data_IF_223676901331
#
_entry.id   IF_223676901331
#
_cell.length_a   1.000
_cell.length_b   1.000
_cell.length_c   1.000
_cell.angle_alpha   90.00
_cell.angle_beta   90.00
_cell.angle_gamma   90.00
#
_symmetry.space_group_name_H-M   'P 1'
#
loop_
_entity.id
_entity.type
_entity.pdbx_description
1 polymer ?
#
# COMPACT_ATOMS: atom_id res chain seq x y z
N UNK A 1 40.59 16.49 16.87
CA UNK A 1 41.43 14.79 16.93
C UNK A 1 40.33 14.15 15.65
N UNK A 2 40.24 13.90 14.96
CA UNK A 2 39.61 12.79 13.41
C UNK A 2 39.68 11.54 13.78
N UNK A 3 38.92 10.53 14.02
CA UNK A 3 38.92 9.31 14.30
C UNK A 3 39.18 9.00 13.00
N UNK A 4 39.87 8.35 12.40
CA UNK A 4 39.90 7.74 10.91
C UNK A 4 39.75 6.26 10.90
N UNK A 5 38.84 5.68 11.11
CA UNK A 5 38.50 4.24 11.04
C UNK A 5 38.98 3.61 10.28
N UNK A 6 39.25 2.33 10.47
CA UNK A 6 40.07 1.27 9.50
C UNK A 6 39.01 0.93 8.64
N UNK A 7 39.60 0.58 6.91
CA UNK A 7 38.83 0.02 5.88
C UNK A 7 38.28 -1.17 6.00
N UNK A 8 38.73 -2.08 7.62
CA UNK A 8 38.37 -3.25 7.98
C UNK A 8 37.14 -2.75 8.93
N UNK A 9 37.39 -1.62 10.12
CA UNK A 9 36.17 -1.80 10.83
C UNK A 9 35.02 -1.62 10.13
N UNK A 10 34.87 -0.49 9.03
CA UNK A 10 33.93 -0.19 7.86
C UNK A 10 33.01 -1.29 7.36
N UNK A 11 33.88 -2.43 7.09
CA UNK A 11 33.25 -3.92 6.16
C UNK A 11 33.06 -4.76 7.55
N UNK A 12 33.61 -4.96 8.57
CA UNK A 12 33.32 -5.49 9.39
C UNK A 12 31.32 -4.98 9.86
N UNK A 13 30.99 -3.61 10.28
CA UNK A 13 30.25 -2.89 10.59
C UNK A 13 29.28 -2.94 9.23
N UNK A 14 29.50 -2.98 8.34
CA UNK A 14 28.86 -3.39 6.89
C UNK A 14 28.07 -4.73 7.19
N UNK A 15 28.98 -5.90 7.48
CA UNK A 15 28.87 -6.63 7.35
C UNK A 15 27.67 -7.28 8.58
N UNK A 16 27.75 -6.39 9.77
CA UNK A 16 27.02 -6.64 10.66
C UNK A 16 25.52 -5.91 10.83
N UNK A 17 25.61 -4.60 10.34
CA UNK A 17 24.15 -4.37 9.63
C UNK A 17 23.60 -4.81 8.75
N UNK A 18 24.50 -5.64 7.48
CA UNK A 18 23.91 -6.31 6.82
C UNK A 18 22.93 -7.94 7.47
N UNK A 19 23.78 -8.49 7.83
CA UNK A 19 23.38 -9.39 9.07
C UNK A 19 21.71 -9.34 9.56
N UNK A 20 22.31 -8.53 10.46
CA UNK A 20 20.95 -7.52 10.99
C UNK A 20 19.51 -7.40 10.67
N UNK A 21 19.93 -6.75 9.22
CA UNK A 21 18.73 -6.26 8.41
C UNK A 21 18.32 -7.72 7.70
N UNK A 22 18.93 -8.77 7.52
CA UNK A 22 18.71 -10.31 7.17
C UNK A 22 18.05 -10.98 8.55
N UNK A 23 18.45 -10.91 9.23
CA UNK A 23 17.88 -11.28 10.46
C UNK A 23 16.41 -10.97 10.64
N UNK A 24 16.51 -9.47 10.44
CA UNK A 24 14.89 -8.57 10.96
C UNK A 24 14.02 -8.99 9.96
N UNK A 25 14.27 -9.42 8.58
CA UNK A 25 13.79 -9.31 7.25
C UNK A 25 13.05 -11.51 7.14
N UNK A 26 13.84 -11.96 8.08
CA UNK A 26 13.67 -12.98 8.56
C UNK A 26 12.54 -13.53 9.61
N UNK A 27 12.31 -12.31 10.80
CA UNK A 27 11.40 -12.32 11.66
C UNK A 27 10.17 -12.02 11.51
N UNK A 28 9.79 -10.91 10.64
CA UNK A 28 8.68 -10.19 9.60
C UNK A 28 8.18 -10.57 8.51
N UNK A 29 8.75 -11.75 8.22
CA UNK A 29 8.25 -12.44 7.27
C UNK A 29 6.66 -13.55 7.67
N UNK A 30 5.85 -13.75 6.66
CA UNK A 30 5.22 -14.72 6.79
C UNK A 30 5.86 -16.41 6.60
N UNK A 31 6.07 -17.01 6.98
CA UNK A 31 6.35 -18.47 6.71
C UNK A 31 5.30 -19.30 6.43
N UNK A 32 5.10 -19.99 5.00
CA UNK A 32 4.16 -21.15 4.82
C UNK A 32 4.41 -22.37 4.76
N UNK A 33 3.87 -23.56 4.89
CA UNK A 33 4.37 -24.57 5.17
C UNK A 33 3.14 -25.38 4.07
N UNK A 34 3.50 -26.71 3.55
CA UNK A 34 2.30 -27.70 2.93
C UNK A 34 2.78 -28.81 4.16
N UNK A 35 1.20 -29.20 4.20
CA UNK A 35 1.00 -30.53 5.13
C UNK A 35 0.97 -31.40 4.18
N UNK A 36 2.34 -32.59 4.19
CA UNK A 36 2.26 -33.80 3.13
C UNK A 36 2.64 -34.99 4.65
N UNK A 37 1.14 -35.87 4.47
CA UNK A 37 1.20 -36.70 5.33
C UNK A 37 1.82 -36.76 7.21
N UNK A 38 1.41 -35.68 7.42
CA UNK A 38 1.46 -35.23 8.73
C UNK A 38 3.06 -34.63 9.23
N UNK A 39 3.45 -33.66 8.23
CA UNK A 39 4.70 -33.24 7.97
C UNK A 39 4.52 -32.27 7.44
N UNK A 40 5.20 -31.07 7.55
CA UNK A 40 5.16 -29.78 7.10
C UNK A 40 6.80 -29.78 6.43
N UNK A 41 6.40 -29.19 5.12
CA UNK A 41 7.18 -29.19 4.30
C UNK A 41 7.58 -27.07 3.82
N UNK A 42 8.64 -26.47 4.21
CA UNK A 42 8.59 -25.38 4.25
C UNK A 42 8.54 -24.93 2.45
N UNK A 43 7.53 -24.02 1.88
CA UNK A 43 7.58 -23.14 0.89
C UNK A 43 8.45 -22.37 0.87
N UNK A 44 9.36 -22.16 -0.10
CA UNK A 44 10.31 -20.87 -0.24
C UNK A 44 9.81 -19.51 -0.75
N UNK A 45 10.30 -18.44 -0.47
CA UNK A 45 10.20 -16.95 -0.65
C UNK A 45 10.24 -17.27 -2.21
N UNK A 46 9.29 -16.32 -3.09
CA UNK A 46 9.89 -16.14 -4.43
C UNK A 46 9.50 -13.91 -4.28
N UNK A 47 10.41 -13.70 -4.49
CA UNK A 47 10.71 -12.64 -4.80
C UNK A 47 10.00 -12.11 -6.49
N UNK A 48 9.08 -10.94 -6.34
CA UNK A 48 8.59 -10.01 -7.60
C UNK A 48 9.77 -9.51 -8.27
N UNK A 49 9.75 -9.66 -9.58
CA UNK A 49 10.71 -8.92 -10.78
C UNK A 49 10.55 -7.53 -11.07
N UNK A 50 9.19 -6.84 -10.15
CA UNK A 50 9.17 -5.23 -10.46
C UNK A 50 8.11 -5.32 -9.92
N UNK A 51 7.92 -4.05 -9.65
CA UNK A 51 6.30 -3.22 -9.22
C UNK A 51 5.30 -3.55 -10.38
N UNK A 52 5.37 -3.57 -11.55
CA UNK A 52 4.77 -3.93 -12.63
C UNK A 52 4.05 -5.68 -12.49
N UNK A 53 4.91 -6.89 -12.32
CA UNK A 53 4.24 -7.90 -11.84
C UNK A 53 3.37 -7.90 -10.60
N UNK A 54 3.55 -7.17 -9.29
CA UNK A 54 2.91 -6.91 -8.52
C UNK A 54 1.51 -6.26 -9.19
N UNK A 55 1.60 -4.92 -9.62
CA UNK A 55 0.26 -4.56 -10.47
C UNK A 55 -0.40 -5.62 -10.98
N UNK A 56 0.00 -6.39 -12.06
CA UNK A 56 -0.80 -7.25 -13.05
C UNK A 56 -1.41 -8.18 -11.79
N UNK A 57 -1.08 -8.66 -11.13
CA UNK A 57 -1.37 -9.55 -10.18
C UNK A 57 -2.73 -9.17 -9.47
N UNK A 58 -2.42 -8.11 -9.12
CA UNK A 58 -3.44 -7.21 -8.15
C UNK A 58 -4.37 -6.36 -9.37
N UNK A 59 -4.32 -6.08 -9.99
CA UNK A 59 -5.46 -5.48 -10.99
C UNK A 59 -6.13 -6.41 -11.61
N UNK A 60 -5.84 -7.69 -11.99
CA UNK A 60 -6.15 -8.89 -12.30
C UNK A 60 -7.12 -9.68 -11.38
N UNK A 61 -7.11 -9.23 -10.06
CA UNK A 61 -7.64 -9.96 -8.85
C UNK A 61 -8.11 -8.84 -7.71
N UNK A 62 -8.36 -7.70 -8.35
CA UNK A 62 -9.29 -6.68 -7.47
C UNK A 62 -10.45 -6.93 -6.17
N UNK A 63 -11.06 -7.78 -7.69
CA UNK A 63 -12.48 -8.79 -6.64
C UNK A 63 -12.30 -9.45 -5.24
N UNK A 64 -11.30 -10.29 -6.14
CA UNK A 64 -10.80 -11.76 -4.82
C UNK A 64 -10.38 -10.84 -4.20
N UNK A 65 -9.30 -9.70 -4.08
CA UNK A 65 -8.41 -9.47 -2.96
C UNK A 65 -9.45 -8.31 -2.11
N UNK A 66 -9.63 -8.00 -2.40
CA UNK A 66 -10.13 -6.24 -2.09
C UNK A 66 -11.75 -6.28 -1.81
N UNK A 67 -12.41 -6.79 -2.74
CA UNK A 67 -14.01 -6.63 -3.03
C UNK A 67 -14.10 -5.44 -3.89
N UNK A 68 -13.73 -4.99 -4.33
CA UNK A 68 -13.38 -3.89 -5.48
C UNK A 68 -13.38 -4.00 -6.77
N UNK A 69 -13.72 -2.90 -7.85
CA UNK A 69 -14.18 -2.85 -9.37
C UNK A 69 -13.01 -2.28 -9.77
N UNK A 70 -12.22 -3.23 -10.72
CA UNK A 70 -11.24 -2.50 -11.23
C UNK A 70 -11.86 -1.14 -12.40
N UNK A 71 -11.29 -0.29 -12.29
CA UNK A 71 -11.84 0.49 -13.53
C UNK A 71 -10.77 0.76 -14.54
N UNK A 72 -9.38 1.08 -13.82
CA UNK A 72 -8.71 1.93 -14.67
C UNK A 72 -7.38 1.30 -14.42
N UNK A 73 -6.43 0.65 -15.51
CA UNK A 73 -4.90 0.76 -14.93
C UNK A 73 -3.94 2.11 -15.77
N UNK A 74 -3.13 2.60 -15.07
CA UNK A 74 -2.34 3.54 -15.05
C UNK A 74 -3.34 5.11 -15.80
N UNK A 75 -4.16 5.20 -14.91
CA UNK A 75 -5.20 6.75 -15.19
C UNK A 75 -4.30 8.05 -15.19
N UNK A 76 -4.19 8.86 -16.26
CA UNK A 76 -3.46 10.14 -16.25
C UNK A 76 -4.60 10.79 -15.79
N UNK A 77 -4.02 11.81 -14.42
CA UNK A 77 -5.07 12.68 -14.76
C UNK A 77 -4.09 14.31 -13.71
N UNK A 78 -4.23 15.30 -14.76
CA UNK A 78 -3.44 16.30 -14.90
C UNK A 78 -1.94 15.85 -14.61
N UNK A 79 -0.93 16.30 -14.10
CA UNK A 79 0.25 16.05 -13.83
C UNK A 79 0.93 14.62 -13.77
N UNK A 80 -0.38 13.68 -13.24
CA UNK A 80 -0.24 12.56 -12.66
C UNK A 80 -0.60 11.36 -13.20
N UNK A 81 0.16 9.94 -12.76
CA UNK A 81 -0.32 9.11 -12.99
C UNK A 81 -0.42 8.17 -12.08
N UNK A 82 -1.87 7.75 -11.82
CA UNK A 82 -2.25 6.43 -10.61
C UNK A 82 -2.33 5.44 -10.71
N UNK A 83 -1.63 4.29 -10.48
CA UNK A 83 -0.99 3.26 -10.96
C UNK A 83 -2.38 2.47 -11.67
N UNK A 84 -3.37 2.45 -10.63
CA UNK A 84 -4.72 1.64 -10.52
C UNK A 84 -5.97 2.77 -10.21
N UNK A 85 -6.89 2.34 -10.34
CA UNK A 85 -7.85 2.99 -10.32
C UNK A 85 -9.10 2.12 -9.93
N UNK A 86 -9.65 1.96 -8.56
CA UNK A 86 -10.84 0.88 -8.51
C UNK A 86 -11.89 1.62 -7.40
N UNK A 87 -13.19 1.10 -7.83
CA UNK A 87 -14.54 1.59 -7.68
C UNK A 87 -14.86 0.21 -5.98
N UNK A 88 -15.37 0.86 -5.39
CA UNK A 88 -15.69 0.56 -3.84
C UNK A 88 -17.27 0.39 -3.88
N UNK A 89 -18.38 -0.72 -4.55
CA UNK A 89 -19.51 -0.50 -4.74
C UNK A 89 -19.92 -0.93 -2.82
N UNK A 90 -19.60 -1.21 -1.88
CA UNK A 90 -20.42 -0.82 -0.78
C UNK A 90 -20.49 0.53 -0.22
N UNK A 91 -19.00 0.99 -0.22
CA UNK A 91 -19.06 2.48 -0.05
C UNK A 91 -19.27 3.49 -1.20
N UNK A 92 -19.92 3.08 -1.87
CA UNK A 92 -20.28 3.88 -3.33
C UNK A 92 -18.73 5.38 -3.20
N UNK A 93 -17.81 4.62 -3.63
CA UNK A 93 -16.20 5.37 -2.90
C UNK A 93 -15.09 4.47 -4.13
N UNK A 94 -14.21 5.77 -4.98
CA UNK A 94 -12.87 5.17 -5.31
C UNK A 94 -11.88 4.93 -4.51
N UNK A 95 -11.06 3.96 -4.70
CA UNK A 95 -10.09 3.64 -4.01
C UNK A 95 -9.04 3.54 -5.05
N UNK A 96 -7.59 4.31 -4.76
CA UNK A 96 -6.30 4.36 -5.50
C UNK A 96 -5.54 3.28 -5.06
N UNK A 97 -4.74 2.50 -5.93
CA UNK A 97 -4.24 1.62 -5.44
C UNK A 97 -2.65 1.95 -6.03
N UNK A 98 -1.30 2.28 -5.19
CA UNK A 98 -0.35 2.18 -5.41
C UNK A 98 0.98 1.16 -5.13
N UNK A 99 1.35 0.67 -6.03
CA UNK A 99 2.26 -0.29 -5.54
C UNK A 99 3.96 0.27 -5.36
N UNK A 100 4.75 -0.62 -4.46
CA UNK A 100 5.87 0.16 -4.05
C UNK A 100 7.08 -1.68 -4.12
N UNK A 101 7.53 -1.14 -4.37
CA UNK A 101 8.82 -2.54 -4.77
C UNK A 101 10.29 -1.97 -3.64
N UNK A 102 10.47 -0.51 -3.37
CA UNK A 102 11.81 0.31 -2.68
C UNK A 102 11.56 0.62 -1.59
N UNK A 103 12.49 0.56 -0.42
CA UNK A 103 11.97 1.50 0.87
C UNK A 103 12.31 3.18 0.94
N UNK A 104 12.61 3.41 -0.61
CA UNK A 104 12.00 4.48 -0.86
C UNK A 104 10.47 5.65 -1.09
N UNK A 105 10.31 6.83 -0.42
CA UNK A 105 9.44 7.83 -0.67
C UNK A 105 8.70 7.66 0.51
N UNK A 106 8.05 8.86 0.81
CA UNK A 106 7.11 8.84 1.63
C UNK A 106 5.19 7.98 0.80
N UNK A 107 5.20 7.41 1.58
CA UNK A 107 3.61 6.69 0.79
C UNK A 107 2.91 7.82 1.42
N UNK A 108 3.00 8.35 2.52
CA UNK A 108 1.85 9.53 2.90
C UNK A 108 1.52 10.71 2.13
N UNK A 109 2.88 11.17 1.32
CA UNK A 109 2.62 12.83 1.04
C UNK A 109 2.02 12.46 -0.71
N UNK A 110 2.03 10.75 -1.27
CA UNK A 110 1.87 10.68 -2.65
C UNK A 110 0.47 10.66 -1.92
N UNK A 111 -0.13 10.08 -1.29
CA UNK A 111 -1.38 9.50 -0.76
C UNK A 111 -2.27 10.51 -0.35
N UNK A 112 -1.88 11.56 0.03
CA UNK A 112 -2.40 13.37 0.01
C UNK A 112 -2.40 13.76 -1.56
N UNK A 113 -1.49 13.39 -2.38
CA UNK A 113 -1.09 13.77 -3.49
C UNK A 113 -2.55 13.59 -4.04
N UNK A 114 -3.04 12.07 -4.39
CA UNK A 114 -3.89 11.22 -5.13
C UNK A 114 -4.89 11.63 -4.52
N UNK A 115 -5.42 11.96 -3.03
CA UNK A 115 -6.56 12.36 -2.81
C UNK A 115 -6.78 13.80 -3.30
N UNK A 116 -6.05 14.30 -3.47
CA UNK A 116 -6.26 15.70 -3.75
C UNK A 116 -6.78 15.61 -5.09
N UNK A 117 -5.91 15.22 -5.81
CA UNK A 117 -6.23 15.07 -7.35
C UNK A 117 -7.22 14.79 -7.54
N UNK A 118 -7.59 13.34 -6.94
CA UNK A 118 -9.06 12.46 -6.93
C UNK A 118 -10.57 14.09 -6.78
N UNK A 119 -10.17 14.54 -5.54
CA UNK A 119 -11.05 15.11 -5.10
C UNK A 119 -11.57 16.76 -5.25
N UNK A 120 -10.30 17.49 -6.14
CA UNK A 120 -10.50 18.31 -7.33
C UNK A 120 -10.92 17.93 -8.84
N UNK A 121 -10.60 16.80 -9.01
CA UNK A 121 -10.70 16.30 -10.73
C UNK A 121 -11.97 15.06 -9.99
N UNK A 122 -13.48 15.65 -9.52
CA UNK A 122 -14.50 14.23 -9.23
C UNK A 122 -14.81 14.12 -10.74
N UNK A 123 -14.98 14.95 -12.02
CA UNK A 123 -15.77 14.92 -13.26
C UNK A 123 -14.53 13.55 -13.85
N UNK A 124 -13.42 13.72 -13.96
CA UNK A 124 -12.86 12.76 -14.83
C UNK A 124 -12.60 11.37 -13.85
N UNK A 125 -12.71 11.31 -12.82
CA UNK A 125 -13.03 9.86 -12.18
C UNK A 125 -14.22 9.24 -12.60
N UNK A 126 -15.34 9.86 -12.62
CA UNK A 126 -16.38 9.59 -12.49
C UNK A 126 -16.70 9.20 -14.34
N UNK A 127 -15.93 9.72 -15.07
CA UNK A 127 -16.11 9.70 -16.62
C UNK A 127 -14.94 8.27 -17.10
N UNK A 128 -13.97 8.57 -16.13
CA UNK A 128 -13.37 6.81 -16.40
C UNK A 128 -14.25 5.73 -15.96
N UNK A 129 -14.69 5.77 -14.81
CA UNK A 129 -15.83 4.89 -14.45
C UNK A 129 -16.82 4.38 -15.17
N UNK A 130 -17.53 5.66 -16.08
CA UNK A 130 -19.02 5.36 -16.63
C UNK A 130 -18.34 4.68 -18.40
N UNK A 131 -16.86 4.91 -18.69
CA UNK A 131 -16.19 4.58 -20.02
C UNK A 131 -15.75 3.12 -19.47
N UNK A 132 -15.33 2.91 -18.57
CA UNK A 132 -14.75 1.29 -18.19
C UNK A 132 -15.61 0.25 -17.49
N UNK A 133 -17.03 0.93 -17.14
CA UNK A 133 -18.21 -0.04 -16.70
C UNK A 133 -19.44 -0.45 -17.35
N UNK A 134 -19.67 -1.44 -17.31
CA UNK A 134 -21.14 -1.51 -17.64
C UNK A 134 -22.29 -0.53 -17.05
N UNK A 135 -21.98 0.24 -15.87
CA UNK A 135 -22.61 0.68 -14.88
C UNK A 135 -22.54 2.29 -15.36
N UNK A 136 -23.14 2.88 -15.37
CA UNK A 136 -23.16 4.72 -15.33
C UNK A 136 -23.33 5.08 -13.58
N UNK A 137 -22.32 5.70 -12.95
CA UNK A 137 -22.87 6.70 -11.91
C UNK A 137 -23.10 8.24 -12.14
N UNK A 138 -23.49 9.07 -11.25
CA UNK A 138 -23.83 10.28 -11.01
C UNK A 138 -22.13 10.55 -9.81
N UNK A 139 -21.58 11.87 -10.25
CA UNK A 139 -21.04 12.85 -9.31
C UNK A 139 -21.26 12.52 -7.49
N UNK A 140 -22.84 13.42 -7.61
CA UNK A 140 -23.58 13.37 -6.60
C UNK A 140 -23.94 11.86 -5.95
N UNK A 141 -23.62 10.94 -6.66
CA UNK A 141 -23.95 9.20 -5.65
C UNK A 141 -22.78 8.78 -5.35
N UNK A 142 -21.37 9.40 -5.84
CA UNK A 142 -20.35 9.06 -5.08
C UNK A 142 -19.68 9.72 -3.74
N UNK A 143 -19.58 8.84 -2.51
CA UNK A 143 -18.93 8.61 -1.20
C UNK A 143 -18.00 9.77 -1.52
N UNK A 144 -17.71 10.51 -1.48
CA UNK A 144 -16.08 11.54 -1.69
C UNK A 144 -15.20 11.46 -0.51
N UNK A 145 -15.91 10.86 0.83
CA UNK A 145 -15.39 11.10 2.15
C UNK A 145 -14.62 9.76 2.65
N UNK A 146 -15.29 8.75 1.69
CA UNK A 146 -14.76 7.22 1.50
C UNK A 146 -13.67 6.95 0.76
N UNK A 147 -13.58 7.72 0.22
CA UNK A 147 -12.25 7.56 -1.08
C UNK A 147 -11.01 7.27 -0.27
N UNK A 148 -10.47 6.54 -0.62
CA UNK A 148 -9.13 6.23 0.05
C UNK A 148 -7.63 5.47 -1.14
N UNK A 149 -6.54 5.23 -0.64
CA UNK A 149 -5.27 4.87 -0.90
C UNK A 149 -4.86 3.58 -0.34
N UNK A 150 -4.91 2.66 -1.15
CA UNK A 150 -4.15 1.62 -0.82
C UNK A 150 -2.67 1.23 -1.21
N UNK A 151 -1.67 1.23 -0.84
CA UNK A 151 -0.03 1.18 -0.78
C UNK A 151 0.30 -0.22 -0.64
N UNK A 152 0.55 -1.18 -1.87
CA UNK A 152 0.71 -2.47 -1.83
C UNK A 152 2.38 -2.61 -1.81
N UNK A 153 3.30 -2.98 -0.95
CA UNK A 153 4.18 -3.51 -1.11
C UNK A 153 4.54 -4.49 -0.37
N UNK A 154 6.07 -4.95 -0.95
CA UNK A 154 6.60 -6.57 -0.06
C UNK A 154 7.31 -6.11 1.03
N UNK A 155 7.57 -4.79 1.32
CA UNK A 155 7.52 -4.53 3.17
C UNK A 155 7.38 -3.13 2.90
N UNK A 156 7.18 -2.09 4.24
CA UNK A 156 6.94 -1.13 5.09
C UNK A 156 7.91 -1.14 6.14
N UNK A 157 8.61 -0.19 6.05
CA UNK A 157 8.99 0.24 6.69
C UNK A 157 8.50 0.79 8.77
N UNK A 158 8.99 0.67 9.82
CA UNK A 158 8.33 0.97 10.87
C UNK A 158 7.66 2.24 11.16
N UNK A 159 8.65 3.71 9.99
CA UNK A 159 8.31 5.23 9.89
C UNK A 159 7.04 4.98 8.69
N UNK A 160 7.07 4.43 8.09
CA UNK A 160 5.60 4.34 7.26
C UNK A 160 4.43 3.50 8.02
N UNK A 161 4.53 2.51 8.56
CA UNK A 161 3.38 1.88 9.69
C UNK A 161 2.79 3.02 10.57
N UNK A 162 4.41 3.26 10.95
CA UNK A 162 3.67 4.95 12.15
C UNK A 162 2.76 5.90 11.53
N UNK A 163 3.27 6.29 10.38
CA UNK A 163 2.49 7.41 9.62
C UNK A 163 1.13 7.09 9.36
N UNK A 164 0.64 6.40 9.07
CA UNK A 164 -0.70 5.30 8.67
C UNK A 164 -1.51 5.05 9.93
N UNK A 165 -1.02 5.01 11.54
CA UNK A 165 -1.28 4.52 12.12
C UNK A 165 -2.57 5.29 13.20
N UNK A 166 -3.54 6.00 12.56
CA UNK A 166 -4.80 6.78 12.94
C UNK A 166 -6.11 6.10 12.51
N UNK A 167 -6.57 6.19 13.06
CA UNK A 167 -8.39 5.43 13.34
C UNK A 167 -9.00 5.68 11.76
N UNK A 168 -8.69 7.30 11.47
CA UNK A 168 -9.22 7.60 10.52
C UNK A 168 -8.36 8.36 8.94
N UNK A 169 -6.89 7.84 8.90
CA UNK A 169 -6.50 8.10 7.98
C UNK A 169 -7.01 7.32 6.95
N UNK A 170 -7.36 7.98 5.43
CA UNK A 170 -7.78 7.61 4.29
C UNK A 170 -6.74 6.72 3.73
N UNK A 171 -5.73 5.81 3.92
CA UNK A 171 -4.64 5.36 3.58
C UNK A 171 -4.52 3.60 4.50
N UNK A 172 -4.40 2.69 3.38
CA UNK A 172 -4.10 1.70 3.91
C UNK A 172 -3.23 0.89 3.17
N UNK A 173 -1.79 0.18 4.26
CA UNK A 173 -1.16 -0.46 3.67
C UNK A 173 -1.12 -1.97 3.58
N UNK A 174 -0.89 -2.61 2.38
CA UNK A 174 -0.68 -4.12 2.49
C UNK A 174 0.42 -4.69 1.60
N UNK A 175 1.06 -5.76 2.89
CA UNK A 175 2.19 -6.10 2.26
C UNK A 175 1.69 -7.45 1.58
N UNK A 176 2.38 -7.51 0.44
CA UNK A 176 2.28 -9.03 -0.56
C UNK A 176 3.78 -9.91 -0.63
N UNK A 177 3.19 -10.84 -1.03
CA UNK A 177 4.63 -11.86 -0.45
C UNK A 177 4.60 -13.26 -1.81
N UNK A 178 5.11 -13.56 -2.22
CA UNK A 178 4.98 -14.70 -3.28
C UNK A 178 5.99 -15.60 -2.58
N UNK A 179 5.23 -16.82 -3.17
CA UNK A 179 5.75 -18.07 -2.67
C UNK A 179 6.04 -18.66 -4.09
N UNK A 180 7.66 -20.37 -4.06
CA UNK A 180 7.75 -20.68 -4.57
C UNK A 180 6.27 -21.75 -5.52
N UNK A 181 5.72 -22.14 -5.18
CA UNK A 181 4.45 -22.76 -5.36
C UNK A 181 3.28 -22.14 -6.23
N UNK A 182 4.02 -20.87 -6.73
CA UNK A 182 3.03 -19.85 -7.12
C UNK A 182 1.51 -19.50 -6.33
N UNK A 183 2.01 -19.25 -5.04
CA UNK A 183 0.59 -19.13 -4.34
C UNK A 183 1.34 -17.48 -3.67
N UNK A 184 0.46 -16.30 -3.52
CA UNK A 184 0.61 -15.15 -3.05
C UNK A 184 0.17 -14.77 -1.58
N UNK A 185 1.14 -14.46 -0.16
CA UNK A 185 0.09 -14.15 0.60
C UNK A 185 0.09 -12.69 0.84
N UNK A 186 -1.21 -11.92 0.92
CA UNK A 186 -1.83 -10.85 1.10
C UNK A 186 -2.13 -9.96 2.99
N UNK A 187 -1.18 -9.34 3.21
CA UNK A 187 -1.29 -8.82 4.88
C UNK A 187 -1.84 -7.76 4.93
N UNK A 188 -2.94 -6.67 5.11
CA UNK A 188 -3.23 -5.58 5.91
C UNK A 188 -2.61 -5.21 6.91
N UNK A 189 -2.11 -4.24 6.62
CA UNK A 189 -1.11 -3.68 8.09
C UNK A 189 -2.44 -2.98 8.89
N UNK A 190 -2.58 -3.40 10.03
CA UNK A 190 -3.93 -2.71 11.05
C UNK A 190 -2.95 -1.88 11.92
N UNK A 191 -3.68 -0.63 11.54
CA UNK A 191 -3.80 0.41 13.22
C UNK A 191 -4.14 -0.12 14.13
N UNK A 192 -3.18 0.07 15.22
CA UNK A 192 -3.68 -0.08 16.73
C UNK A 192 -3.68 1.12 17.50
N UNK A 193 -3.52 2.35 16.98
CA UNK A 193 -4.41 3.16 17.68
C UNK A 193 -5.70 3.65 17.17
N UNK A 194 -6.53 4.35 18.68
CA UNK A 194 -7.39 4.60 18.65
C UNK A 194 -7.70 6.36 18.62
N UNK A 195 -6.51 6.95 18.36
CA UNK A 195 -6.65 8.15 18.02
C UNK A 195 -7.33 8.96 16.77
N UNK A 196 -7.30 9.61 16.44
CA UNK A 196 -8.29 10.80 15.23
C UNK A 196 -7.83 11.63 15.12
N UNK A 197 -6.86 11.54 13.39
CA UNK A 197 -6.49 12.96 13.48
C UNK A 197 -8.01 14.20 13.33
N UNK A 198 -9.40 13.58 13.10
CA UNK A 198 -10.17 14.71 13.38
C UNK A 198 -10.37 15.33 14.87
N UNK A 199 -9.39 14.36 16.35
CA UNK A 199 -9.30 15.22 16.91
C UNK A 199 -8.58 16.98 17.33
N UNK A 200 -7.74 16.93 16.21
CA UNK A 200 -6.80 17.59 16.14
C UNK A 200 -7.31 18.90 15.65
N UNK A 201 -8.67 19.25 15.14
CA UNK A 201 -9.30 20.24 14.60
C UNK A 201 -10.38 20.88 15.94
N UNK A 202 -10.73 20.17 16.68
CA UNK A 202 -11.38 20.72 17.81
C UNK A 202 -10.76 21.65 18.77
N UNK A 203 -9.07 21.52 18.76
CA UNK A 203 -8.63 21.96 19.90
C UNK A 203 -7.94 23.76 19.27
N UNK A 204 -8.45 23.80 17.71
CA UNK A 204 -8.44 25.00 17.25
C UNK A 204 -9.68 26.20 17.44
N UNK A 205 -10.45 25.23 17.85
CA UNK A 205 -12.25 26.22 17.80
C UNK A 205 -12.15 27.48 19.31
N UNK A 206 -11.45 27.08 20.02
CA UNK A 206 -11.60 27.41 21.44
C UNK A 206 -10.01 28.96 21.37
N UNK A 207 -9.94 29.21 20.25
CA UNK A 207 -8.73 30.30 20.75
C UNK A 207 -9.41 31.56 20.06
N UNK A 208 -10.50 32.32 20.24
CA UNK A 208 -10.82 33.60 19.43
C UNK A 208 -11.16 34.52 20.95
#
# INVERSE_FOLDING_TARGET
>A
MRIVRSKNELKFEFFAILFIIIIIQKITRMEIFKINQKKLEQIDNKSFSSEKEIQTIVENNTETLFNLKFVKTEMVCEDSRIDTLCYDEESNSFVIIEYKNSKSASVIDQGYSYLSIMLNNKSDFVLEYNENMDKTIKRDKVDWSQSRVFFISTFFTQYQKNSVNFKDVPFELWEIQGFSNETVGLQKIISNSKESIKGLEKGRSSIV
#
